data_IF_692268901710
#
_entry.id   IF_692268901710
#
_cell.length_a   1.000
_cell.length_b   1.000
_cell.length_c   1.000
_cell.angle_alpha   90.00
_cell.angle_beta   90.00
_cell.angle_gamma   90.00
#
_symmetry.space_group_name_H-M   'P 1'
#
loop_
_entity.id
_entity.type
_entity.pdbx_description
1 polymer ?
#
# COMPACT_ATOMS: atom_id res chain seq x y z
N UNK A 1 29.82 -28.16 -9.71
CA UNK A 1 30.14 -26.71 -9.84
C UNK A 1 29.87 -26.40 -11.27
N UNK A 2 29.25 -24.82 -10.50
CA UNK A 2 27.95 -24.03 -11.07
C UNK A 2 28.84 -23.07 -10.76
N UNK A 3 29.51 -22.03 -11.67
CA UNK A 3 30.20 -20.53 -11.26
C UNK A 3 29.01 -19.84 -10.95
N UNK A 4 28.82 -19.21 -9.71
CA UNK A 4 29.77 -18.02 -9.35
C UNK A 4 28.92 -16.26 -10.25
N UNK A 5 28.54 -15.79 -9.51
CA UNK A 5 28.67 -14.09 -9.21
C UNK A 5 27.55 -13.90 -10.06
N UNK A 6 26.17 -14.13 -9.41
CA UNK A 6 25.01 -12.84 -10.21
C UNK A 6 23.81 -12.92 -9.17
N UNK A 7 24.34 -13.39 -7.89
CA UNK A 7 23.64 -13.24 -6.89
C UNK A 7 22.60 -11.58 -6.38
N UNK A 8 23.30 -11.01 -7.05
CA UNK A 8 22.93 -9.40 -7.28
C UNK A 8 21.35 -9.30 -8.39
N UNK A 9 21.31 -9.84 -9.39
CA UNK A 9 20.31 -9.51 -10.16
C UNK A 9 18.73 -10.44 -9.57
N UNK A 10 19.35 -12.02 -9.37
CA UNK A 10 18.08 -12.41 -8.72
C UNK A 10 17.30 -11.83 -7.42
N UNK A 11 18.23 -11.02 -6.43
CA UNK A 11 17.59 -10.54 -5.38
C UNK A 11 17.22 -9.35 -5.92
N UNK A 12 17.38 -8.57 -6.67
CA UNK A 12 17.17 -7.09 -6.94
C UNK A 12 15.62 -7.18 -7.40
N UNK A 13 15.40 -8.36 -8.43
CA UNK A 13 13.70 -8.92 -9.12
C UNK A 13 13.40 -9.31 -8.53
N UNK A 14 13.63 -10.15 -7.22
CA UNK A 14 12.65 -10.61 -6.54
C UNK A 14 12.09 -9.55 -5.42
N UNK A 15 12.95 -8.29 -5.32
CA UNK A 15 13.03 -7.31 -4.08
C UNK A 15 11.45 -6.26 -4.79
N UNK A 16 11.96 -5.99 -6.09
CA UNK A 16 11.18 -4.79 -6.66
C UNK A 16 10.04 -5.20 -7.87
N UNK A 17 8.86 -6.13 -7.30
CA UNK A 17 8.04 -5.73 -8.04
C UNK A 17 6.92 -5.48 -6.82
N UNK A 18 6.31 -4.48 -7.38
CA UNK A 18 5.82 -2.99 -6.96
C UNK A 18 4.23 -4.21 -7.17
N UNK A 19 3.74 -4.64 -6.13
CA UNK A 19 2.79 -5.18 -6.62
C UNK A 19 0.85 -4.68 -7.24
N UNK A 20 1.08 -5.37 -7.96
CA UNK A 20 -0.69 -4.76 -8.44
C UNK A 20 -1.69 -5.04 -8.13
N UNK A 21 -1.60 -5.99 -7.26
CA UNK A 21 -3.13 -6.45 -6.37
C UNK A 21 -2.26 -6.62 -4.82
N UNK A 22 -3.49 -6.63 -4.38
CA UNK A 22 -3.59 -6.40 -2.96
C UNK A 22 -3.16 -8.19 -2.13
N UNK A 23 -3.50 -9.07 -3.13
CA UNK A 23 -3.14 -10.28 -2.72
C UNK A 23 -1.57 -11.03 -3.26
N UNK A 24 -1.03 -10.07 -4.14
CA UNK A 24 0.26 -10.11 -4.58
C UNK A 24 1.14 -9.45 -3.63
N UNK A 25 0.67 -8.26 -2.67
CA UNK A 25 1.57 -7.30 -1.58
C UNK A 25 1.33 -8.62 -0.75
N UNK A 26 0.18 -8.96 -0.09
CA UNK A 26 0.12 -10.13 1.02
C UNK A 26 1.02 -11.42 0.87
N UNK A 27 1.70 -11.67 -0.11
CA UNK A 27 2.26 -12.79 -0.05
C UNK A 27 3.66 -12.87 0.12
N UNK A 28 4.12 -11.38 0.85
CA UNK A 28 5.53 -10.83 0.65
C UNK A 28 5.15 -9.75 2.45
N UNK A 29 5.84 -10.23 3.39
CA UNK A 29 6.09 -9.61 4.52
C UNK A 29 6.53 -8.15 4.34
N UNK A 30 7.35 -7.84 3.43
CA UNK A 30 7.98 -6.04 3.24
C UNK A 30 7.06 -5.25 3.26
N UNK A 31 5.56 -6.06 2.15
CA UNK A 31 4.36 -5.25 1.84
C UNK A 31 3.57 -5.26 2.94
N UNK A 32 3.13 -6.44 3.63
CA UNK A 32 2.29 -6.37 4.94
C UNK A 32 2.73 -5.46 5.79
N UNK A 33 3.89 -5.60 6.28
CA UNK A 33 4.77 -4.29 7.14
C UNK A 33 4.32 -3.01 6.72
N UNK A 34 4.61 -2.67 5.25
CA UNK A 34 4.07 -1.47 4.57
C UNK A 34 2.30 -0.68 5.00
N UNK A 35 1.46 -2.00 4.68
CA UNK A 35 0.60 -1.58 4.86
C UNK A 35 -0.13 -1.82 6.62
N UNK A 36 0.68 -1.89 7.56
CA UNK A 36 0.41 -2.28 8.83
C UNK A 36 0.85 -0.76 9.24
N UNK A 37 1.64 -0.42 8.69
CA UNK A 37 2.31 0.90 9.26
C UNK A 37 1.78 1.99 8.74
N UNK A 38 0.96 1.91 7.55
CA UNK A 38 -0.25 2.76 7.25
C UNK A 38 -1.35 2.58 7.76
N UNK A 39 -1.98 1.63 8.05
CA UNK A 39 -2.75 1.30 9.18
C UNK A 39 -3.29 1.84 10.61
N UNK A 40 -1.68 1.99 11.55
CA UNK A 40 -1.11 2.15 12.24
C UNK A 40 -1.41 3.33 12.58
N UNK A 41 -0.61 4.27 11.36
CA UNK A 41 -1.17 5.54 10.77
C UNK A 41 -2.21 6.28 11.07
N UNK A 42 -3.33 5.41 10.54
CA UNK A 42 -4.58 5.95 10.73
C UNK A 42 -5.18 5.61 12.15
N UNK A 43 -5.12 4.84 12.69
CA UNK A 43 -5.26 4.40 14.34
C UNK A 43 -4.78 5.47 15.27
N UNK A 44 -3.28 5.92 15.11
CA UNK A 44 -2.43 6.67 16.11
C UNK A 44 -3.66 8.11 15.81
N UNK A 45 -3.55 8.40 14.49
CA UNK A 45 -4.16 10.16 14.14
C UNK A 45 -6.00 9.51 14.58
N UNK A 46 -6.39 8.75 15.29
CA UNK A 46 -7.62 8.42 15.15
C UNK A 46 -8.87 8.75 14.05
N UNK A 47 -8.18 8.72 12.37
CA UNK A 47 -8.87 9.10 11.18
C UNK A 47 -10.09 8.10 11.63
N UNK A 48 -10.06 6.74 11.17
CA UNK A 48 -10.82 5.94 11.17
C UNK A 48 -11.08 5.35 12.28
N UNK A 49 -12.87 4.55 12.37
CA UNK A 49 -13.65 4.19 13.47
C UNK A 49 -14.11 2.53 12.10
N UNK A 50 -13.48 1.60 13.14
CA UNK A 50 -14.31 0.28 12.39
C UNK A 50 -15.52 -0.08 12.60
N UNK A 51 -16.45 0.60 12.10
CA UNK A 51 -17.89 0.54 11.81
C UNK A 51 -18.78 -0.89 11.52
N UNK A 52 -19.11 -1.60 12.29
CA UNK A 52 -19.69 -3.00 11.21
C UNK A 52 -20.47 -2.61 9.98
N UNK A 53 -20.55 -3.54 9.10
CA UNK A 53 -21.14 -3.15 7.68
C UNK A 53 -22.41 -3.10 7.67
N UNK A 54 -22.86 -2.29 7.31
CA UNK A 54 -24.47 -1.67 6.99
C UNK A 54 -25.07 -2.32 6.07
N UNK A 55 -25.95 -3.04 5.84
CA UNK A 55 -27.05 -3.73 4.33
C UNK A 55 -27.29 -2.36 3.90
N UNK A 56 -27.60 -1.51 4.24
CA UNK A 56 -28.23 -0.43 3.27
C UNK A 56 -26.93 0.65 3.10
N UNK A 57 -26.23 0.81 3.12
CA UNK A 57 -24.80 1.22 2.80
C UNK A 57 -23.74 0.90 1.85
N UNK A 58 -23.84 1.62 0.90
CA UNK A 58 -22.49 1.14 -0.34
C UNK A 58 -21.31 1.37 0.01
N UNK A 59 -20.94 0.05 -0.03
CA UNK A 59 -19.24 0.40 0.76
C UNK A 59 -18.66 0.77 -0.34
N UNK A 60 -17.55 1.82 0.34
CA UNK A 60 -16.51 2.56 -0.47
C UNK A 60 -15.35 1.72 -0.84
N UNK A 61 -15.01 1.09 -1.74
CA UNK A 61 -14.06 -0.10 -1.91
C UNK A 61 -12.61 1.14 -1.54
N UNK A 62 -11.74 0.61 -1.27
CA UNK A 62 -10.40 0.82 -1.24
C UNK A 62 -9.30 0.45 -1.96
N UNK A 63 -8.51 1.25 -2.39
CA UNK A 63 -7.50 0.42 -2.97
C UNK A 63 -6.24 1.23 -2.80
N UNK A 64 -5.56 0.15 -2.51
CA UNK A 64 -4.02 0.07 -2.43
C UNK A 64 -3.26 0.72 -3.04
N UNK A 65 -2.56 1.43 -3.06
CA UNK A 65 -1.15 2.20 -4.08
C UNK A 65 0.24 1.72 -3.21
N UNK A 66 1.14 1.36 -4.20
CA UNK A 66 2.28 0.41 -3.34
C UNK A 66 3.33 1.35 -3.94
N UNK A 67 4.78 2.00 -3.49
CA UNK A 67 5.46 2.17 -3.99
C UNK A 67 7.11 2.15 -3.35
N UNK A 68 8.04 1.79 -3.92
CA UNK A 68 9.04 1.09 -3.63
C UNK A 68 9.90 2.64 -3.20
N UNK A 69 10.95 3.15 -2.43
CA UNK A 69 11.86 4.37 -2.20
C UNK A 69 13.17 3.82 -2.16
N UNK A 70 13.75 4.04 -3.02
CA UNK A 70 15.40 3.22 -3.65
C UNK A 70 16.04 4.45 -3.05
N UNK A 71 17.38 4.25 -2.39
CA UNK A 71 18.41 5.11 -2.31
C UNK A 71 19.34 5.48 -3.31
N UNK A 72 20.55 5.88 -3.43
CA UNK A 72 21.36 6.82 -4.15
C UNK A 72 22.02 5.86 -4.86
N UNK A 73 22.10 4.34 -4.88
CA UNK A 73 22.59 3.71 -5.23
C UNK A 73 21.90 2.84 -5.52
N UNK A 74 20.23 2.57 -5.98
CA UNK A 74 19.46 1.80 -6.16
C UNK A 74 18.78 0.75 -4.94
N UNK A 75 19.48 0.81 -3.87
CA UNK A 75 19.12 -0.03 -2.84
C UNK A 75 17.86 0.25 -2.03
N UNK A 76 17.25 -0.82 -1.70
CA UNK A 76 16.02 -0.26 -0.98
C UNK A 76 15.81 0.34 0.36
N UNK A 77 15.26 1.41 0.37
CA UNK A 77 15.20 2.08 1.70
C UNK A 77 13.93 2.17 2.16
N UNK A 78 12.88 2.29 1.59
CA UNK A 78 11.77 1.68 2.45
C UNK A 78 10.50 1.26 1.47
N UNK A 79 9.62 0.25 1.49
CA UNK A 79 8.41 0.31 0.75
C UNK A 79 7.33 1.06 2.05
N UNK A 80 6.39 1.75 0.90
CA UNK A 80 5.27 2.51 1.33
C UNK A 80 4.08 1.84 0.72
N UNK A 81 3.34 1.65 1.89
CA UNK A 81 1.55 1.47 1.07
C UNK A 81 0.54 2.61 1.53
N UNK A 82 -0.51 3.06 0.55
CA UNK A 82 -1.18 3.66 0.46
C UNK A 82 -1.94 3.75 0.28
N UNK A 83 -3.76 3.58 1.28
CA UNK A 83 -5.33 3.31 1.21
C UNK A 83 -5.38 4.53 0.83
N UNK A 84 -6.55 4.84 -0.81
CA UNK A 84 -7.25 5.65 -1.60
C UNK A 84 -8.74 5.11 -1.32
N UNK A 85 -9.31 5.74 -1.36
CA UNK A 85 -10.74 5.05 -1.73
C UNK A 85 -10.85 5.25 -3.31
N UNK A 86 -11.56 3.90 -3.71
CA UNK A 86 -11.66 3.50 -5.22
C UNK A 86 -13.39 4.43 -5.05
N UNK A 87 -13.11 5.77 -5.47
CA UNK A 87 -14.50 6.80 -5.44
C UNK A 87 -14.37 7.35 -7.16
N UNK A 88 -15.72 6.75 -7.52
CA UNK A 88 -15.73 7.94 -8.77
C UNK A 88 -16.43 9.04 -8.45
N UNK A 89 -15.76 10.03 -9.28
CA UNK A 89 -16.13 11.30 -9.52
C UNK A 89 -15.91 12.25 -8.62
N UNK A 90 -14.77 12.79 -8.10
CA UNK A 90 -14.49 13.86 -7.15
C UNK A 90 -14.90 15.02 -8.30
N UNK A 91 -16.12 15.82 -7.80
CA UNK A 91 -16.58 16.96 -8.35
C UNK A 91 -16.03 17.96 -7.71
N UNK A 92 -14.88 18.91 -8.62
CA UNK A 92 -14.39 20.20 -8.01
C UNK A 92 -15.10 21.07 -7.49
N UNK A 93 -15.36 21.29 -6.01
CA UNK A 93 -16.18 22.33 -5.65
C UNK A 93 -17.30 22.19 -4.67
N UNK A 94 -17.41 20.56 -4.31
CA UNK A 94 -17.78 20.22 -3.33
C UNK A 94 -17.33 19.62 -1.88
N UNK A 95 -16.88 20.92 -0.59
CA UNK A 95 -16.41 21.51 0.31
C UNK A 95 -17.22 20.34 1.20
N UNK A 96 -17.00 19.03 1.95
CA UNK A 96 -17.92 18.72 2.46
C UNK A 96 -18.31 20.15 4.16
N UNK A 97 -18.60 20.16 4.44
CA UNK A 97 -19.16 21.29 5.54
C UNK A 97 -19.49 19.92 6.69
N UNK A 98 -19.05 19.80 7.47
CA UNK A 98 -18.97 19.73 8.92
C UNK A 98 -19.38 20.18 9.83
N UNK A 99 -21.52 19.37 9.78
CA UNK A 99 -22.03 20.49 10.94
C UNK A 99 -21.43 19.88 12.31
#
# INVERSE_FOLDING_TARGET
>A
MFLSQTGLWIKITQITLEPKTYKDALTQSYWIEAIQEELNEFERLELWELVPRSDKVMVITLKSIYKVKLDELGGILKNKAGLVARGYRQEEGIDFEES
#
